data_IF_267767889284
#
_entry.id   IF_267767889284
#
_cell.length_a   1.000
_cell.length_b   1.000
_cell.length_c   1.000
_cell.angle_alpha   90.00
_cell.angle_beta   90.00
_cell.angle_gamma   90.00
#
_symmetry.space_group_name_H-M   'P 1'
#
loop_
_entity.id
_entity.type
_entity.pdbx_description
1 polymer ?
#
# COMPACT_ATOMS: atom_id res chain seq x y z
N UNK A 1 32.34 7.04 2.46
CA UNK A 1 31.96 8.46 2.78
C UNK A 1 30.46 8.28 3.14
N UNK A 2 29.66 7.44 2.44
CA UNK A 2 28.09 8.19 2.25
C UNK A 2 27.95 6.92 3.42
N UNK A 3 28.00 5.30 4.07
CA UNK A 3 28.21 4.79 4.93
C UNK A 3 28.38 5.40 6.37
N UNK A 4 29.49 6.18 6.56
CA UNK A 4 30.10 6.80 7.33
C UNK A 4 29.09 8.22 7.84
N UNK A 5 28.60 8.88 6.75
CA UNK A 5 28.11 10.21 7.38
C UNK A 5 26.18 9.55 7.46
N UNK A 6 25.53 8.42 7.60
CA UNK A 6 24.58 7.81 7.57
C UNK A 6 24.96 7.37 8.88
N UNK A 7 26.00 6.72 9.48
CA UNK A 7 26.17 6.41 11.01
C UNK A 7 26.57 7.34 11.67
N UNK A 8 27.33 8.35 11.23
CA UNK A 8 27.51 9.46 12.44
C UNK A 8 25.61 10.44 12.50
N UNK A 9 25.06 10.82 11.10
CA UNK A 9 23.61 10.69 11.70
C UNK A 9 22.67 10.11 12.13
N UNK A 10 23.10 8.69 12.61
CA UNK A 10 22.02 7.70 13.46
C UNK A 10 22.33 8.02 15.14
N UNK A 11 23.81 8.84 15.56
CA UNK A 11 23.56 9.82 16.94
C UNK A 11 22.90 11.14 17.16
N UNK A 12 22.80 11.64 15.85
CA UNK A 12 21.95 12.94 16.22
C UNK A 12 20.63 12.41 16.98
N UNK A 13 20.43 13.57 17.69
CA UNK A 13 18.61 13.21 18.46
C UNK A 13 17.79 13.27 16.65
N UNK A 14 16.94 12.71 17.57
CA UNK A 14 16.01 11.81 16.61
C UNK A 14 15.17 13.87 16.26
N UNK A 15 14.83 14.64 16.89
CA UNK A 15 13.87 15.35 16.49
C UNK A 15 15.01 16.82 15.89
N UNK A 16 16.18 16.31 15.42
CA UNK A 16 17.04 17.18 14.74
C UNK A 16 16.98 16.65 13.01
N UNK A 17 17.29 15.08 13.44
CA UNK A 17 16.71 14.72 11.86
C UNK A 17 15.64 14.52 11.39
N UNK A 18 14.36 14.62 12.16
CA UNK A 18 13.17 14.77 11.71
C UNK A 18 13.16 16.46 10.78
N UNK A 19 13.91 17.48 11.30
CA UNK A 19 13.40 18.84 11.56
C UNK A 19 14.30 19.08 9.83
N UNK A 20 15.57 18.66 10.63
CA UNK A 20 16.55 19.06 8.51
C UNK A 20 16.18 18.15 7.80
N UNK A 21 15.61 17.18 8.15
CA UNK A 21 14.43 16.31 6.68
C UNK A 21 13.30 16.96 6.54
N UNK A 22 12.51 17.60 7.68
CA UNK A 22 11.97 18.58 6.80
C UNK A 22 12.25 19.96 5.88
N UNK A 23 13.05 20.27 6.53
CA UNK A 23 13.59 21.61 5.81
C UNK A 23 13.83 21.19 4.49
N UNK A 24 14.68 20.06 4.54
CA UNK A 24 14.74 18.64 3.08
C UNK A 24 13.91 18.92 2.03
N UNK A 25 13.07 17.98 2.44
CA UNK A 25 11.46 17.73 2.04
C UNK A 25 10.83 18.99 1.28
N UNK A 26 10.75 20.18 2.11
CA UNK A 26 10.17 21.85 1.62
C UNK A 26 11.16 21.81 0.61
N UNK A 27 12.39 22.12 0.63
CA UNK A 27 13.10 22.51 -0.51
C UNK A 27 13.08 21.61 -1.62
N UNK A 28 12.92 20.26 -1.69
CA UNK A 28 12.80 19.39 -2.86
C UNK A 28 11.48 20.10 -3.74
N UNK A 29 10.32 20.35 -2.92
CA UNK A 29 8.88 20.28 -3.35
C UNK A 29 9.22 22.02 -3.77
N UNK A 30 10.32 22.92 -3.22
CA UNK A 30 9.98 24.21 -3.54
C UNK A 30 10.63 24.49 -5.18
N UNK A 31 11.16 23.86 -6.03
CA UNK A 31 11.31 23.47 -7.12
C UNK A 31 10.45 22.61 -7.77
N UNK A 32 10.01 23.48 -9.24
CA UNK A 32 9.33 22.78 -10.41
C UNK A 32 9.50 21.50 -10.49
N UNK A 33 9.26 20.36 -10.64
CA UNK A 33 9.64 19.11 -10.54
C UNK A 33 8.63 18.22 -10.96
N UNK A 34 8.89 17.03 -11.50
CA UNK A 34 7.89 15.66 -11.79
C UNK A 34 7.20 15.62 -10.23
N UNK A 35 8.36 15.11 -8.86
CA UNK A 35 7.71 15.19 -8.00
C UNK A 35 6.76 16.23 -7.30
N UNK A 36 7.02 17.54 -7.77
CA UNK A 36 6.06 18.61 -7.00
C UNK A 36 4.60 18.31 -7.41
N UNK A 37 5.12 17.82 -9.08
CA UNK A 37 3.56 17.85 -10.11
C UNK A 37 2.56 16.55 -9.26
N UNK A 38 3.48 15.17 -9.14
CA UNK A 38 3.03 14.50 -8.80
C UNK A 38 2.44 14.24 -7.63
N UNK A 39 2.91 14.98 -6.15
CA UNK A 39 2.76 15.08 -5.12
C UNK A 39 0.94 16.49 -4.85
N UNK A 40 0.97 16.80 -5.86
CA UNK A 40 0.19 17.94 -5.74
C UNK A 40 -0.94 16.97 -6.53
N UNK A 41 -0.91 16.47 -7.44
CA UNK A 41 -1.70 15.99 -8.29
C UNK A 41 -2.55 14.37 -7.34
N UNK A 42 -1.88 13.29 -6.54
CA UNK A 42 -2.12 12.31 -5.65
C UNK A 42 -2.46 13.21 -4.29
N UNK A 43 -2.14 13.89 -3.88
CA UNK A 43 -3.29 14.51 -2.66
C UNK A 43 -4.28 15.15 -2.93
N UNK A 44 -4.62 15.68 -4.40
CA UNK A 44 -6.04 16.36 -4.65
C UNK A 44 -7.11 14.97 -5.16
N UNK A 45 -6.39 13.97 -5.90
CA UNK A 45 -7.07 12.92 -6.18
C UNK A 45 -7.63 12.15 -4.33
N UNK A 46 -6.90 12.31 -3.35
CA UNK A 46 -7.05 12.00 -2.19
C UNK A 46 -8.54 13.04 -1.45
N UNK A 47 -8.55 14.16 -2.01
CA UNK A 47 -9.24 15.27 -1.04
C UNK A 47 -8.61 16.04 -0.89
N UNK A 48 -7.52 16.10 -0.57
CA UNK A 48 -6.47 17.06 -0.11
C UNK A 48 -5.65 17.87 -0.73
N UNK A 49 -6.52 18.75 -1.04
CA UNK A 49 -6.19 19.56 -2.21
C UNK A 49 -5.24 21.32 -1.87
N UNK A 50 -5.04 21.28 0.03
CA UNK A 50 -5.06 22.60 0.81
C UNK A 50 -3.42 22.25 0.17
N UNK A 51 -3.03 23.89 -0.04
CA UNK A 51 -1.44 24.16 -0.10
C UNK A 51 -0.60 23.87 0.56
N UNK A 52 -1.74 23.95 2.19
CA UNK A 52 -0.70 24.38 3.14
C UNK A 52 -0.95 22.33 3.82
N UNK A 53 -1.48 21.41 3.62
CA UNK A 53 -1.00 20.51 3.35
C UNK A 53 -0.17 19.51 2.36
N UNK A 54 -0.11 20.24 1.45
CA UNK A 54 0.73 19.78 0.05
C UNK A 54 1.84 19.76 1.01
N UNK A 55 2.21 20.69 1.39
CA UNK A 55 3.99 21.03 2.11
C UNK A 55 3.69 20.31 3.23
N UNK A 56 2.97 20.20 4.18
CA UNK A 56 3.19 19.33 5.32
C UNK A 56 3.23 17.94 4.72
N UNK A 57 2.67 17.36 3.77
CA UNK A 57 3.01 16.29 3.28
C UNK A 57 4.89 16.09 2.75
N UNK A 58 5.10 16.87 1.91
CA UNK A 58 6.21 17.23 1.37
C UNK A 58 7.57 17.05 2.56
N UNK A 59 7.23 17.58 3.81
CA UNK A 59 8.21 17.69 5.22
C UNK A 59 8.17 16.92 5.32
N UNK A 60 6.54 15.59 5.74
CA UNK A 60 6.83 14.96 6.43
C UNK A 60 7.64 13.73 5.54
N UNK A 61 7.77 13.56 4.53
CA UNK A 61 8.69 12.47 3.38
C UNK A 61 10.06 12.80 3.45
N UNK A 62 10.52 13.97 3.80
CA UNK A 62 11.57 13.99 3.85
C UNK A 62 12.12 13.83 5.06
N UNK A 63 11.73 14.29 6.30
CA UNK A 63 11.53 13.45 7.69
C UNK A 63 11.46 12.35 7.55
N UNK A 64 10.65 10.97 6.87
CA UNK A 64 10.75 10.00 6.84
C UNK A 64 11.97 9.45 6.41
N UNK A 65 12.42 10.07 5.40
CA UNK A 65 13.92 9.51 4.50
C UNK A 65 15.30 10.25 5.88
N UNK A 66 15.21 10.91 6.37
CA UNK A 66 16.15 11.37 7.23
C UNK A 66 16.29 10.70 8.68
N UNK A 67 15.03 9.80 9.28
CA UNK A 67 14.69 9.18 9.96
C UNK A 67 15.46 7.83 9.88
N UNK A 68 15.85 6.88 8.76
CA UNK A 68 16.09 5.70 8.77
C UNK A 68 16.75 5.32 8.75
N UNK A 69 18.73 6.62 9.13
CA UNK A 69 19.95 5.90 9.02
C UNK A 69 20.09 5.43 10.83
N UNK A 70 19.18 6.45 11.98
CA UNK A 70 18.75 5.79 13.09
C UNK A 70 18.33 5.01 13.20
N UNK A 71 17.23 4.76 12.54
CA UNK A 71 16.45 3.33 12.65
C UNK A 71 17.31 2.29 12.80
N UNK A 72 18.29 2.30 11.61
CA UNK A 72 19.15 1.45 11.24
C UNK A 72 19.98 1.03 12.30
N UNK A 73 20.98 1.97 13.01
CA UNK A 73 21.87 1.95 13.82
C UNK A 73 22.00 2.04 15.36
N UNK A 74 20.15 2.18 15.18
CA UNK A 74 19.90 2.93 17.31
C UNK A 74 18.48 1.98 17.09
N UNK A 75 18.35 1.07 16.56
CA UNK A 75 17.14 0.36 16.54
C UNK A 75 16.55 0.13 18.07
N UNK A 76 17.43 -0.41 18.96
CA UNK A 76 16.95 -0.41 20.67
C UNK A 76 16.34 1.15 21.20
N UNK A 77 17.23 1.77 20.85
CA UNK A 77 17.02 3.47 21.04
C UNK A 77 15.54 3.62 20.47
N UNK A 78 15.41 3.13 19.14
CA UNK A 78 13.92 3.96 18.46
C UNK A 78 13.09 2.87 18.96
N UNK A 79 13.09 2.07 19.23
CA UNK A 79 12.08 0.90 19.22
C UNK A 79 11.35 1.48 21.10
N UNK A 80 12.58 1.47 22.32
CA UNK A 80 12.50 2.23 23.16
C UNK A 80 11.23 3.34 23.08
N UNK A 81 10.78 3.92 22.23
CA UNK A 81 10.12 5.10 21.81
C UNK A 81 9.15 4.86 21.19
N UNK A 82 8.49 3.46 20.50
CA UNK A 82 7.34 3.06 20.33
C UNK A 82 6.51 3.09 21.15
N UNK A 83 5.17 3.76 21.27
CA UNK A 83 4.01 3.58 21.74
C UNK A 83 2.96 2.65 20.89
N UNK A 84 1.78 1.45 21.48
CA UNK A 84 0.81 1.36 21.20
C UNK A 84 -0.54 0.96 22.10
N UNK A 85 -1.47 1.30 21.65
CA UNK A 85 -2.26 1.17 22.68
C UNK A 85 -3.61 0.01 21.94
N UNK A 86 -3.18 -0.69 20.72
CA UNK A 86 -3.46 -1.28 19.92
C UNK A 86 -2.74 -2.80 20.14
N UNK A 87 -2.05 -3.27 20.84
CA UNK A 87 -1.56 -4.13 20.64
C UNK A 87 -2.36 -5.67 21.03
N UNK A 88 -3.46 -5.79 21.70
CA UNK A 88 -4.25 -6.26 21.60
C UNK A 88 -5.23 -7.32 20.11
N UNK A 89 -5.52 -6.50 19.13
CA UNK A 89 -5.84 -6.50 17.94
C UNK A 89 -4.15 -7.80 17.24
N UNK A 90 -3.13 -7.37 17.31
CA UNK A 90 -1.83 -8.56 17.14
C UNK A 90 -2.21 -9.57 17.66
N UNK A 91 -2.35 -9.86 19.38
CA UNK A 91 -2.36 -10.88 20.22
C UNK A 91 -3.89 -11.74 19.84
N UNK A 92 -4.30 -11.05 19.94
CA UNK A 92 -5.66 -11.80 19.27
C UNK A 92 -5.02 -12.50 17.80
N UNK A 93 -4.70 -11.75 16.99
CA UNK A 93 -4.60 -12.78 15.85
C UNK A 93 -3.73 -13.68 15.58
N UNK A 94 -2.59 -13.41 16.75
CA UNK A 94 -1.67 -14.26 16.79
C UNK A 94 -1.62 -15.86 17.64
N UNK A 95 -2.76 -15.55 18.57
CA UNK A 95 -3.31 -16.83 19.30
C UNK A 95 -4.04 -17.78 18.36
N UNK A 96 -4.31 -17.17 17.34
CA UNK A 96 -5.12 -17.88 16.31
C UNK A 96 -4.36 -19.29 15.58
N UNK A 97 -3.04 -18.78 15.60
CA UNK A 97 -1.92 -19.85 15.23
C UNK A 97 -2.09 -20.04 14.13
N UNK A 98 -2.56 -19.25 13.16
CA UNK A 98 -3.19 -19.56 11.61
C UNK A 98 -1.72 -18.47 10.81
N UNK A 99 -0.89 -17.74 11.75
CA UNK A 99 0.29 -16.81 10.89
C UNK A 99 -0.67 -15.69 10.66
N UNK A 100 0.09 -14.76 10.23
CA UNK A 100 -0.33 -12.96 10.57
C UNK A 100 0.47 -12.57 9.01
N UNK A 101 -0.41 -11.80 8.35
CA UNK A 101 0.19 -10.86 7.18
C UNK A 101 0.03 -9.71 7.40
N UNK A 102 1.44 -8.96 7.39
CA UNK A 102 1.45 -7.54 7.80
C UNK A 102 1.16 -6.62 6.50
N UNK A 103 0.42 -5.85 6.49
CA UNK A 103 0.66 -5.05 5.32
C UNK A 103 0.86 -3.54 5.96
N UNK A 104 1.97 -3.01 5.51
CA UNK A 104 2.27 -1.55 5.69
C UNK A 104 2.70 -0.54 4.48
N UNK A 105 1.75 0.27 4.41
CA UNK A 105 1.20 1.56 3.26
C UNK A 105 2.82 2.51 3.59
N UNK A 106 3.38 2.90 2.56
CA UNK A 106 4.89 3.72 2.80
C UNK A 106 3.90 4.88 3.75
N UNK A 107 3.60 4.75 4.59
CA UNK A 107 2.54 5.88 5.72
C UNK A 107 3.75 6.00 7.03
N UNK A 108 3.81 7.08 7.23
CA UNK A 108 4.73 7.18 8.46
C UNK A 108 5.82 6.53 8.48
N UNK A 109 6.58 5.95 9.72
CA UNK A 109 7.98 5.12 9.43
C UNK A 109 7.61 3.60 9.46
N UNK A 110 7.93 3.23 7.92
CA UNK A 110 7.48 1.52 7.57
C UNK A 110 8.93 0.96 8.26
N UNK A 111 9.98 2.01 8.13
CA UNK A 111 11.48 0.95 9.11
C UNK A 111 10.72 0.04 10.08
N UNK A 112 10.76 0.95 10.74
CA UNK A 112 10.28 1.01 12.89
C UNK A 112 9.11 -0.01 12.93
N UNK A 113 7.92 0.17 11.98
CA UNK A 113 6.83 -0.39 11.79
C UNK A 113 7.69 -2.14 11.70
N UNK A 114 8.25 -2.35 10.97
CA UNK A 114 8.93 -3.89 10.67
C UNK A 114 9.75 -3.91 11.77
N UNK A 115 10.84 -3.41 12.63
CA UNK A 115 11.22 -3.52 13.46
C UNK A 115 10.52 -3.89 14.68
N UNK A 116 9.52 -3.05 15.38
CA UNK A 116 8.83 -3.55 16.04
C UNK A 116 7.64 -4.30 16.11
N UNK A 117 7.60 -5.45 14.91
CA UNK A 117 6.82 -6.66 15.03
C UNK A 117 7.54 -7.28 15.24
N UNK A 118 8.54 -7.42 15.38
CA UNK A 118 9.69 -9.23 15.86
C UNK A 118 9.44 -9.20 16.73
N UNK A 119 9.38 -8.36 18.14
CA UNK A 119 8.79 -8.05 19.02
C UNK A 119 7.65 -9.69 19.45
N UNK A 120 6.77 -9.53 18.29
CA UNK A 120 5.92 -10.56 18.46
C UNK A 120 6.31 -11.95 18.24
N UNK A 121 7.66 -12.19 17.74
CA UNK A 121 8.01 -13.55 16.64
C UNK A 121 8.89 -13.48 15.57
N UNK A 122 8.85 -14.59 14.69
CA UNK A 122 9.71 -14.79 13.45
C UNK A 122 9.03 -13.43 12.71
N UNK A 123 9.41 -12.83 11.92
CA UNK A 123 9.07 -12.00 10.94
C UNK A 123 9.91 -11.81 9.18
N UNK A 124 9.38 -12.63 8.31
CA UNK A 124 9.59 -12.92 7.19
C UNK A 124 9.28 -11.24 6.20
N UNK A 125 10.24 -10.58 5.83
CA UNK A 125 9.43 -9.51 4.68
C UNK A 125 10.45 -9.42 3.66
N UNK A 126 9.99 -8.93 2.19
CA UNK A 126 10.44 -8.89 1.42
C UNK A 126 10.73 -7.83 1.02
N UNK A 127 12.09 -7.40 -0.11
CA UNK A 127 12.61 -6.64 -0.57
C UNK A 127 13.65 -6.50 -1.77
N UNK A 128 13.51 -5.56 -2.27
CA UNK A 128 14.23 -4.89 -3.70
C UNK A 128 15.64 -4.75 -3.47
N UNK A 129 16.38 -5.46 -4.37
CA UNK A 129 18.20 -5.16 -3.95
C UNK A 129 17.76 -3.38 -4.18
N UNK A 130 19.00 -2.37 -3.90
CA UNK A 130 18.55 -0.66 -4.11
C UNK A 130 19.52 -1.14 -5.53
N UNK A 131 18.17 -0.35 -6.09
CA UNK A 131 19.03 0.16 -8.04
C UNK A 131 20.21 0.92 -7.94
N UNK A 132 20.41 1.43 -7.19
CA UNK A 132 21.92 2.12 -7.03
C UNK A 132 23.02 1.24 -5.95
N UNK A 133 24.18 0.89 -6.67
CA UNK A 133 24.83 0.17 -6.42
C UNK A 133 25.41 0.62 -4.93
N UNK A 134 25.65 2.21 -5.29
CA UNK A 134 26.47 2.80 -4.05
C UNK A 134 25.40 2.49 -2.70
N UNK A 135 24.27 2.45 -2.60
CA UNK A 135 23.34 2.20 -1.55
C UNK A 135 23.19 0.85 -1.29
N UNK A 136 23.37 -0.35 -1.42
CA UNK A 136 23.13 -1.25 -1.35
C UNK A 136 23.97 -1.98 -0.25
N UNK A 137 25.22 -1.49 0.09
CA UNK A 137 25.95 -2.02 1.39
C UNK A 137 24.92 -1.33 2.32
N UNK A 138 24.53 -0.27 2.30
CA UNK A 138 23.97 0.44 3.66
C UNK A 138 22.54 -0.39 3.58
N UNK A 139 21.84 -0.76 2.60
CA UNK A 139 20.55 -1.48 2.62
C UNK A 139 20.67 -2.80 3.07
N UNK A 140 22.33 -3.57 3.07
CA UNK A 140 22.86 -5.25 3.53
C UNK A 140 22.78 -4.40 4.83
N UNK A 141 23.60 -3.85 5.50
CA UNK A 141 23.61 -3.19 6.88
C UNK A 141 22.35 -3.09 7.85
N UNK A 142 21.58 -2.79 7.24
CA UNK A 142 20.07 -2.80 8.02
C UNK A 142 19.43 -3.80 8.34
N UNK A 143 19.86 -5.02 7.77
CA UNK A 143 18.90 -6.34 7.62
C UNK A 143 19.60 -6.84 8.67
N UNK A 144 20.50 -6.99 9.57
CA UNK A 144 20.81 -7.94 10.28
C UNK A 144 19.82 -7.68 12.20
N UNK A 145 18.96 -8.15 12.43
CA UNK A 145 18.05 -8.13 13.61
C UNK A 145 17.64 -9.44 13.63
N UNK A 146 17.43 -9.22 14.93
CA UNK A 146 17.19 -10.77 15.43
C UNK A 146 15.84 -10.94 15.09
N UNK A 147 15.07 -11.59 15.06
CA UNK A 147 13.43 -12.63 14.25
C UNK A 147 13.07 -11.42 13.06
N UNK A 148 13.96 -10.90 12.15
CA UNK A 148 13.72 -10.35 10.94
C UNK A 148 14.51 -11.51 9.57
N UNK A 149 13.64 -11.48 9.15
CA UNK A 149 14.27 -12.30 8.19
C UNK A 149 14.28 -11.64 6.64
N UNK A 150 14.87 -11.22 5.73
CA UNK A 150 14.95 -10.47 4.81
C UNK A 150 14.74 -11.22 3.04
N UNK A 151 14.07 -11.55 2.42
CA UNK A 151 13.79 -12.70 1.09
C UNK A 151 13.68 -11.57 0.05
N UNK A 152 13.91 -12.18 -0.82
CA UNK A 152 14.13 -11.20 -2.10
C UNK A 152 13.01 -11.27 -2.93
N UNK A 153 12.49 -10.17 -3.32
CA UNK A 153 11.28 -10.03 -4.13
C UNK A 153 11.03 -10.35 -5.41
N UNK A 154 11.19 -11.73 -5.60
CA UNK A 154 11.31 -13.02 -6.88
C UNK A 154 10.33 -14.20 -6.31
N UNK A 155 10.17 -15.04 -6.83
CA UNK A 155 9.33 -16.61 -6.99
C UNK A 155 10.02 -17.30 -5.88
N UNK A 156 11.12 -17.21 -5.21
CA UNK A 156 11.72 -17.53 -3.96
C UNK A 156 10.91 -16.73 -2.68
N UNK A 157 11.24 -15.25 -2.40
CA UNK A 157 10.50 -14.62 -1.51
C UNK A 157 8.87 -15.13 -1.36
N UNK A 158 8.36 -15.16 -2.76
CA UNK A 158 6.86 -15.64 -2.21
C UNK A 158 6.32 -16.87 -1.74
N UNK A 159 7.69 -18.15 -1.99
CA UNK A 159 7.71 -19.35 -1.25
C UNK A 159 8.08 -19.22 0.18
N UNK A 160 9.41 -18.36 0.46
CA UNK A 160 9.47 -18.34 1.44
C UNK A 160 8.48 -17.42 2.71
N UNK A 161 7.73 -16.88 2.14
CA UNK A 161 6.72 -16.13 2.66
C UNK A 161 5.05 -17.45 3.06
N UNK A 162 5.31 -17.84 2.29
CA UNK A 162 3.99 -19.12 2.42
C UNK A 162 4.76 -20.27 3.19
N UNK A 163 6.10 -20.67 3.31
CA UNK A 163 6.16 -21.42 4.31
C UNK A 163 6.24 -21.02 5.79
N UNK A 164 6.64 -19.31 5.73
CA UNK A 164 6.71 -18.95 6.78
C UNK A 164 5.23 -18.84 7.87
N UNK A 165 3.90 -18.36 6.83
CA UNK A 165 2.85 -18.68 7.09
C UNK A 165 1.78 -20.07 7.83
N UNK A 166 2.89 -21.10 6.66
CA UNK A 166 1.74 -22.28 7.32
C UNK A 166 2.71 -22.82 8.40
N UNK A 167 4.06 -21.93 8.99
CA UNK A 167 4.41 -22.68 10.50
C UNK A 167 3.80 -21.74 11.49
N UNK A 168 2.75 -20.54 11.15
CA UNK A 168 2.33 -19.81 12.20
C UNK A 168 3.36 -18.52 12.43
N UNK A 169 4.14 -18.26 11.23
CA UNK A 169 4.87 -17.15 11.95
C UNK A 169 4.24 -16.16 11.06
N UNK A 170 4.80 -14.76 11.02
CA UNK A 170 4.46 -13.79 10.44
C UNK A 170 4.61 -13.52 9.03
N UNK A 171 4.24 -12.86 8.40
CA UNK A 171 5.37 -12.29 7.01
C UNK A 171 4.47 -10.50 6.95
N UNK A 172 5.49 -10.12 6.19
CA UNK A 172 5.64 -8.48 6.02
C UNK A 172 5.54 -8.12 4.40
N UNK A 173 4.39 -6.90 3.87
CA UNK A 173 4.97 -6.63 2.82
C UNK A 173 4.56 -4.88 2.86
N UNK A 174 4.72 -4.25 1.76
CA UNK A 174 5.01 -2.59 1.11
C UNK A 174 3.51 -2.80 0.31
N UNK A 175 2.32 -3.10 -0.04
CA UNK A 175 1.42 -3.00 -1.09
C UNK A 175 1.15 -2.53 -1.82
N UNK A 176 1.76 -1.03 -1.56
CA UNK A 176 1.31 -0.11 -2.01
C UNK A 176 1.85 0.26 -3.32
N UNK A 177 3.07 -0.31 -3.89
CA UNK A 177 3.69 0.44 -4.58
C UNK A 177 3.36 -0.10 -6.50
N UNK A 178 3.53 0.12 -7.58
CA UNK A 178 3.46 -0.43 -9.04
C UNK A 178 4.23 -1.81 -8.80
N UNK A 179 3.13 -2.85 -9.10
CA UNK A 179 3.88 -4.55 -9.44
C UNK A 179 5.05 -4.21 -10.33
N UNK A 180 5.41 -5.09 -10.66
CA UNK A 180 6.11 -5.64 -11.58
C UNK A 180 5.80 -6.11 -13.35
N UNK A 181 6.26 -6.09 -13.70
CA UNK A 181 5.68 -6.52 -15.30
C UNK A 181 4.33 -7.74 -15.45
N UNK A 182 3.12 -7.84 -15.79
CA UNK A 182 2.28 -8.99 -15.45
C UNK A 182 1.82 -9.22 -14.19
N UNK A 183 1.78 -8.61 -13.26
CA UNK A 183 1.92 -8.62 -11.37
C UNK A 183 0.82 -7.65 -10.88
N UNK A 184 0.00 -7.61 -12.13
CA UNK A 184 -1.36 -6.43 -11.02
C UNK A 184 -2.70 -6.46 -12.30
N UNK A 185 -3.02 -5.67 -11.30
CA UNK A 185 -4.77 -5.37 -11.99
C UNK A 185 -4.94 -3.92 -11.86
N UNK A 186 -5.77 -3.13 -12.57
CA UNK A 186 -6.52 -1.82 -12.06
C UNK A 186 -7.59 -1.57 -11.19
N UNK A 187 -7.06 -1.63 -9.94
CA UNK A 187 -7.88 -1.61 -8.84
C UNK A 187 -8.06 0.04 -8.89
N UNK A 188 -9.42 0.51 -7.68
CA UNK A 188 -9.88 1.97 -6.98
C UNK A 188 -8.35 1.88 -5.91
N UNK A 189 -8.10 3.44 -5.76
CA UNK A 189 -7.17 3.81 -4.92
C UNK A 189 -7.65 5.02 -4.91
N UNK A 190 -8.01 5.85 -3.80
CA UNK A 190 -8.47 7.28 -3.76
C UNK A 190 -9.12 7.67 -4.40
N UNK A 191 -9.83 7.14 -5.34
CA UNK A 191 -11.14 7.20 -6.54
C UNK A 191 -10.46 7.03 -7.91
N UNK A 192 -8.75 7.07 -7.76
CA UNK A 192 -8.46 6.69 -9.23
C UNK A 192 -8.12 5.11 -9.60
N UNK A 193 -8.01 4.90 -10.93
CA UNK A 193 -7.24 3.26 -11.39
C UNK A 193 -5.93 3.73 -10.70
N UNK A 194 -5.19 2.57 -9.77
CA UNK A 194 -3.94 2.14 -9.60
C UNK A 194 -3.87 0.39 -9.83
N UNK A 195 -3.06 0.50 -10.64
CA UNK A 195 -2.29 -0.79 -11.09
C UNK A 195 -1.66 -1.57 -9.42
N UNK A 196 -2.43 -2.30 -9.24
CA UNK A 196 -1.97 -2.88 -8.25
C UNK A 196 -2.00 -4.47 -7.76
N UNK A 197 -0.95 -4.17 -6.98
CA UNK A 197 -0.41 -5.95 -6.87
C UNK A 197 -1.33 -6.54 -6.34
N UNK A 198 -1.37 -8.13 -7.08
CA UNK A 198 -2.43 -9.35 -6.43
C UNK A 198 -1.84 -10.41 -5.11
N UNK A 199 -0.54 -10.10 -4.99
CA UNK A 199 0.13 -11.21 -3.91
C UNK A 199 -0.09 -11.23 -2.59
N UNK A 200 -0.48 -9.88 -1.93
CA UNK A 200 -1.18 -10.15 -0.70
C UNK A 200 -2.37 -10.47 -0.75
N UNK A 201 -3.50 -10.37 -1.09
CA UNK A 201 -4.68 -10.69 -1.63
C UNK A 201 -4.82 -12.51 -1.81
N UNK A 202 -3.39 -12.69 -2.83
CA UNK A 202 -3.31 -14.33 -3.32
C UNK A 202 -2.66 -15.28 -2.20
N UNK A 203 -2.05 -14.61 -0.92
CA UNK A 203 -1.69 -15.07 0.09
C UNK A 203 -2.67 -14.99 1.26
N UNK A 204 -3.37 -14.27 1.26
CA UNK A 204 -4.75 -14.21 2.16
C UNK A 204 -5.52 -15.13 1.89
N UNK A 205 -5.69 -15.24 0.73
CA UNK A 205 -6.48 -16.39 0.25
C UNK A 205 -6.44 -17.75 0.60
N UNK A 206 -5.20 -18.19 0.06
CA UNK A 206 -4.46 -19.08 0.15
C UNK A 206 -3.97 -19.98 1.18
N UNK A 207 -3.45 -18.96 2.06
CA UNK A 207 -3.33 -19.41 3.90
C UNK A 207 -4.12 -19.23 4.61
N UNK A 208 -5.40 -18.52 4.20
CA UNK A 208 -6.36 -18.12 5.48
C UNK A 208 -5.58 -17.58 6.82
N UNK A 209 -4.53 -16.93 6.55
CA UNK A 209 -4.24 -16.14 7.85
C UNK A 209 -5.12 -15.13 8.21
N UNK A 210 -4.78 -14.34 9.05
CA UNK A 210 -5.42 -12.87 9.72
C UNK A 210 -4.25 -12.19 9.00
N UNK A 211 -5.14 -10.83 8.67
CA UNK A 211 -4.60 -9.74 7.67
C UNK A 211 -4.48 -8.66 8.54
N UNK A 212 -3.54 -8.27 8.98
CA UNK A 212 -3.21 -6.73 9.74
C UNK A 212 -2.50 -5.70 8.65
N UNK A 213 -3.81 -4.81 8.64
CA UNK A 213 -3.04 -2.89 8.11
C UNK A 213 -2.16 -2.12 9.72
N UNK A 214 -0.64 -2.31 8.95
CA UNK A 214 -0.12 -1.43 10.36
C UNK A 214 0.37 -0.75 9.63
N UNK A 215 1.06 0.89 10.70
CA UNK A 215 1.95 1.94 10.26
C UNK A 215 2.20 2.62 11.45
N UNK A 216 3.65 2.90 11.80
CA UNK A 216 4.67 3.81 12.86
C UNK A 216 3.78 5.28 12.19
N UNK A 217 2.77 5.60 12.85
CA UNK A 217 2.80 7.28 12.87
C UNK A 217 4.49 8.08 13.50
N UNK A 218 4.73 8.47 12.85
CA UNK A 218 5.55 9.66 13.54
C UNK A 218 5.12 10.85 14.21
N UNK A 219 5.51 10.59 15.66
CA UNK A 219 4.88 11.37 16.90
C UNK A 219 6.04 13.04 17.00
N UNK A 220 5.55 14.05 17.14
CA UNK A 220 6.14 15.09 17.23
C UNK A 220 7.20 15.32 17.91
N UNK A 221 8.17 16.52 17.28
CA UNK A 221 9.55 16.77 18.20
C UNK A 221 10.42 15.61 18.79
N UNK A 222 10.34 14.74 17.88
CA UNK A 222 11.31 13.86 18.51
C UNK A 222 10.44 12.36 19.46
N UNK A 223 9.76 12.43 19.64
CA UNK A 223 9.05 11.64 20.85
C UNK A 223 8.73 10.10 20.38
N UNK A 224 9.22 9.69 19.28
CA UNK A 224 9.64 8.67 18.86
C UNK A 224 8.06 8.10 17.77
N UNK A 225 7.54 6.74 17.88
CA UNK A 225 6.39 7.21 17.19
C UNK A 225 5.77 5.89 17.88
N UNK A 226 3.91 5.93 17.14
CA UNK A 226 3.24 5.48 17.26
C UNK A 226 2.67 4.30 16.68
N UNK A 227 2.76 3.19 16.60
CA UNK A 227 2.04 1.82 16.06
C UNK A 227 0.00 1.82 16.23
N UNK A 228 -0.22 1.55 14.63
CA UNK A 228 -1.73 1.60 14.49
C UNK A 228 -1.64 0.22 13.90
N UNK A 229 -2.75 -0.23 14.38
CA UNK A 229 -3.00 -1.49 13.46
C UNK A 229 -4.65 -1.46 13.27
N UNK A 230 -5.17 -2.40 12.09
CA UNK A 230 -6.06 -2.15 11.50
C UNK A 230 -6.41 -3.84 10.89
N UNK A 231 -7.04 -4.47 11.83
CA UNK A 231 -7.46 -5.91 11.02
C UNK A 231 -8.07 -6.00 9.97
N UNK A 232 -8.23 -6.26 8.72
CA UNK A 232 -9.40 -6.85 8.14
C UNK A 232 -10.38 -7.48 8.58
N UNK A 233 -11.51 -7.20 7.99
CA UNK A 233 -12.38 -8.32 9.04
C UNK A 233 -12.84 -9.63 8.09
N UNK A 234 -13.34 -11.05 8.71
CA UNK A 234 -13.22 -12.01 8.25
C UNK A 234 -14.91 -12.78 8.38
N UNK A 235 -15.29 -13.24 7.22
CA UNK A 235 -14.40 -13.59 6.29
C UNK A 235 -13.96 -12.80 5.55
N UNK A 236 -12.92 -13.25 4.73
CA UNK A 236 -12.50 -12.39 3.55
C UNK A 236 -12.99 -12.06 2.32
N UNK A 237 -13.18 -11.78 1.36
CA UNK A 237 -14.08 -11.86 -0.01
C UNK A 237 -13.65 -12.96 -0.73
N UNK A 238 -14.41 -13.80 -1.83
CA UNK A 238 -13.56 -14.68 -1.93
C UNK A 238 -12.95 -14.46 -3.49
N UNK A 239 -12.89 -13.34 -3.99
CA UNK A 239 -12.06 -13.27 -5.13
C UNK A 239 -10.85 -12.59 -4.73
N UNK A 240 -9.82 -12.86 -5.44
CA UNK A 240 -8.65 -12.42 -5.38
C UNK A 240 -8.31 -10.59 -5.72
N UNK A 241 -9.30 -10.18 -6.63
CA UNK A 241 -9.60 -8.69 -6.81
C UNK A 241 -10.31 -7.89 -5.66
N UNK A 242 -11.68 -8.65 -5.18
CA UNK A 242 -12.60 -8.07 -4.08
C UNK A 242 -11.56 -7.98 -2.89
N UNK A 243 -11.01 -9.51 -2.75
CA UNK A 243 -9.57 -9.05 -1.62
C UNK A 243 -8.70 -7.82 -1.54
N UNK A 244 -8.20 -7.98 -2.98
CA UNK A 244 -7.39 -6.54 -2.95
C UNK A 244 -8.33 -5.04 -2.86
N UNK A 245 -9.25 -4.97 -3.67
CA UNK A 245 -10.23 -3.67 -2.88
C UNK A 245 -10.49 -3.79 -1.80
N UNK A 246 -10.30 -4.52 -1.21
CA UNK A 246 -10.36 -4.69 0.38
C UNK A 246 -9.09 -4.19 1.12
N UNK A 247 -8.40 -4.55 0.67
CA UNK A 247 -6.81 -4.28 1.26
C UNK A 247 -6.84 -2.88 0.64
N UNK A 248 -6.96 -2.14 -0.30
CA UNK A 248 -6.53 -0.68 -0.58
C UNK A 248 -7.70 0.31 -0.10
N UNK A 249 -9.04 -0.55 0.37
CA UNK A 249 -9.82 0.77 1.34
C UNK A 249 -9.37 0.83 2.71
N UNK A 250 -8.63 -0.77 3.02
CA UNK A 250 -7.93 -0.57 4.54
C UNK A 250 -7.19 0.32 4.64
N UNK A 251 -6.10 0.28 3.64
CA UNK A 251 -5.18 1.30 3.26
C UNK A 251 -5.47 2.78 3.26
N UNK A 252 -6.68 3.01 2.56
CA UNK A 252 -7.23 4.39 3.13
C UNK A 252 -7.27 4.93 4.27
N UNK A 253 -8.27 3.78 4.71
CA UNK A 253 -8.47 3.78 6.05
C UNK A 253 -7.49 4.34 7.14
N UNK A 254 -6.38 3.81 6.77
CA UNK A 254 -5.09 3.70 7.80
C UNK A 254 -4.56 5.27 7.38
N UNK A 255 -4.37 5.10 6.45
CA UNK A 255 -3.79 6.71 5.57
C UNK A 255 -4.27 8.12 6.41
N UNK A 256 -6.10 8.19 5.92
CA UNK A 256 -6.74 9.25 6.32
C UNK A 256 -6.31 9.49 7.82
N UNK A 257 -6.03 8.66 8.53
CA UNK A 257 -5.59 8.77 10.36
C UNK A 257 -4.49 9.95 10.36
N UNK A 258 -3.44 9.87 9.61
CA UNK A 258 -2.43 11.13 9.32
C UNK A 258 -1.98 10.91 8.01
N UNK A 259 -3.06 11.36 7.63
CA UNK A 259 -2.25 12.00 5.34
C UNK A 259 -0.99 12.43 5.22
N UNK A 260 -1.03 13.24 6.43
CA UNK A 260 0.20 14.07 5.66
C UNK A 260 2.00 13.17 5.72
N UNK A 261 1.46 11.99 6.60
CA UNK A 261 2.91 11.23 6.35
C UNK A 261 2.60 10.16 5.24
N UNK A 262 2.09 9.97 4.52
CA UNK A 262 1.55 9.09 3.71
C UNK A 262 2.67 9.50 2.34
N UNK A 263 3.45 8.47 1.64
CA UNK A 263 4.56 8.61 0.56
C UNK A 263 3.99 9.37 -1.18
N UNK A 264 2.56 10.53 -0.92
CA UNK A 264 2.27 10.60 -2.60
C UNK A 264 2.98 11.50 -3.06
N UNK A 265 4.68 11.54 -3.27
CA UNK A 265 5.64 11.75 -4.06
C UNK A 265 6.01 10.63 -4.66
N UNK A 266 5.41 9.37 -4.61
CA UNK A 266 5.22 8.01 -4.96
C UNK A 266 4.28 7.79 -6.62
N UNK A 267 5.16 7.50 -7.44
CA UNK A 267 4.03 7.29 -8.40
C UNK A 267 3.33 6.17 -8.73
N UNK A 268 2.21 6.67 -7.78
CA UNK A 268 1.26 5.18 -7.49
C UNK A 268 0.36 4.88 -8.83
N UNK A 269 0.15 5.84 -9.39
CA UNK A 269 -0.95 5.71 -10.77
C UNK A 269 0.05 5.62 -11.93
N UNK A 270 1.38 5.45 -11.72
CA UNK A 270 2.28 5.15 -13.43
C UNK A 270 1.41 4.01 -14.09
N UNK A 271 0.96 3.79 -14.97
CA UNK A 271 0.81 2.91 -15.92
C UNK A 271 2.51 2.41 -16.84
N UNK A 272 2.52 1.40 -16.60
CA UNK A 272 3.66 0.52 -16.96
C UNK A 272 3.42 0.75 -18.76
N UNK A 273 4.17 0.65 -19.40
CA UNK A 273 4.30 -0.19 -21.05
C UNK A 273 3.69 -1.26 -20.79
N UNK A 274 3.94 -2.60 -20.46
CA UNK A 274 3.27 -3.43 -20.30
C UNK A 274 2.33 -3.47 -19.39
N UNK A 275 1.60 -2.92 -18.95
CA UNK A 275 0.33 -3.04 -18.18
C UNK A 275 -0.81 -3.41 -19.02
N UNK A 276 -1.65 -4.26 -18.42
CA UNK A 276 -3.15 -4.07 -19.08
C UNK A 276 -3.83 -2.73 -19.43
N UNK A 277 -4.55 -3.11 -20.43
CA UNK A 277 -5.02 -1.48 -20.79
C UNK A 277 -5.64 -0.91 -20.06
N UNK A 278 -5.55 0.48 -19.10
CA UNK A 278 -6.27 1.10 -18.45
C UNK A 278 -8.17 1.00 -18.93
N UNK A 279 -8.90 0.89 -17.50
CA UNK A 279 -10.02 0.83 -18.00
C UNK A 279 -10.88 2.01 -18.56
N UNK A 280 -10.00 3.41 -18.50
CA UNK A 280 -10.75 4.36 -19.24
C UNK A 280 -10.74 4.49 -20.51
N UNK A 281 -9.57 3.32 -21.17
CA UNK A 281 -9.11 2.99 -22.15
C UNK A 281 -9.88 2.09 -22.87
N UNK A 282 -10.42 0.87 -22.23
CA UNK A 282 -11.14 -0.06 -22.88
C UNK A 282 -12.44 0.33 -23.24
N UNK A 283 -12.51 -0.02 -24.56
CA UNK A 283 -13.91 0.34 -25.24
C UNK A 283 -14.94 0.04 -23.98
N UNK A 284 -16.03 0.56 -24.90
CA UNK A 284 -17.33 0.16 -23.94
C UNK A 284 -17.55 -1.15 -24.07
N UNK A 285 -17.69 -2.04 -23.55
CA UNK A 285 -18.19 -3.92 -23.99
C UNK A 285 -19.69 -3.33 -25.27
N UNK A 286 -19.43 -4.37 -25.80
CA UNK A 286 -20.05 -4.15 -26.86
C UNK A 286 -21.85 -4.39 -26.36
N UNK A 287 -22.48 -2.93 -26.36
CA UNK A 287 -24.26 -3.08 -25.62
C UNK A 287 -24.68 -4.76 -25.75
N UNK A 288 -25.09 -4.99 -24.75
CA UNK A 288 -25.68 -6.82 -24.47
C UNK A 288 -26.69 -5.96 -25.58
N UNK A 289 -26.90 -6.66 -27.34
CA UNK A 289 -28.02 -6.57 -27.73
C UNK A 289 -28.69 -8.48 -27.43
N UNK A 290 -29.55 -7.93 -26.41
CA UNK A 290 -30.48 -9.08 -25.88
C UNK A 290 -31.22 -9.69 -27.09
N UNK A 291 -31.64 -10.86 -27.05
CA UNK A 291 -31.42 -11.67 -28.18
C UNK A 291 -32.87 -11.07 -29.05
N UNK A 292 -33.31 -10.13 -30.32
CA UNK A 292 -33.86 -9.77 -30.84
C UNK A 292 -35.57 -10.58 -30.76
N UNK A 293 -36.90 -9.76 -30.21
CA UNK A 293 -37.50 -10.27 -29.53
C UNK A 293 -38.20 -10.65 -30.88
N UNK A 294 -38.59 -12.07 -31.10
CA UNK A 294 -39.30 -13.27 -32.18
C UNK A 294 -40.84 -12.12 -32.06
N UNK A 295 -40.70 -12.14 -33.35
CA UNK A 295 -41.60 -11.31 -34.05
C UNK A 295 -42.88 -12.18 -32.96
N UNK A 296 -43.98 -10.41 -32.80
CA UNK A 296 -45.14 -10.67 -32.45
C UNK A 296 -46.12 -10.88 -33.58
N UNK A 297 -47.38 -11.23 -33.10
CA UNK A 297 -48.16 -12.00 -34.07
C UNK A 297 -48.82 -11.44 -34.75
N UNK A 298 -49.17 -11.39 -36.14
CA UNK A 298 -49.70 -10.13 -36.86
C UNK A 298 -51.09 -10.03 -36.51
N UNK A 299 -51.74 -9.36 -36.03
CA UNK A 299 -53.57 -9.62 -35.86
C UNK A 299 -53.98 -9.57 -37.10
N UNK A 300 -55.38 -10.38 -36.83
CA UNK A 300 -56.25 -11.11 -37.94
C UNK A 300 -56.77 -9.89 -38.77
N UNK A 301 -57.10 -9.81 -39.91
CA UNK A 301 -57.92 -8.69 -40.91
C UNK A 301 -59.41 -9.29 -40.18
N UNK A 302 -60.45 -7.51 -40.35
CA UNK A 302 -61.80 -7.55 -39.89
C UNK A 302 -62.40 -8.20 -41.30
N UNK A 303 -63.79 -8.93 -41.08
CA UNK A 303 -64.21 -8.61 -41.61
C UNK A 303 -64.57 -7.97 -43.25
N UNK A 304 -64.98 -8.72 -43.96
CA UNK A 304 -65.18 -7.37 -45.37
C UNK A 304 -66.77 -6.94 -45.13
N UNK A 305 -67.21 -5.69 -45.49
CA UNK A 305 -67.79 -5.34 -45.17
C UNK A 305 -69.01 -5.32 -46.90
N UNK A 306 -70.09 -6.20 -46.79
CA UNK A 306 -71.56 -6.54 -48.05
C UNK A 306 -71.46 -5.19 -48.40
N UNK A 307 -71.24 -4.95 -49.70
CA UNK A 307 -71.94 -3.86 -50.68
C UNK A 307 -73.05 -4.11 -51.13
N UNK A 308 -74.21 -3.83 -50.64
CA UNK A 308 -75.24 -3.57 -51.20
C UNK A 308 -75.70 -2.93 -52.27
N UNK A 309 -75.81 -3.72 -54.00
CA UNK A 309 -76.05 -2.77 -54.62
C UNK A 309 -78.21 -2.39 -54.26
N UNK A 310 -78.44 -1.30 -54.43
CA UNK A 310 -79.75 -1.00 -54.96
C UNK A 310 -79.42 -0.04 -56.05
N UNK A 311 -80.40 -0.46 -56.96
CA UNK A 311 -80.64 -0.06 -58.01
C UNK A 311 -80.72 1.82 -58.65
#
# INVERSE_FOLDING_TARGET
MLLFLARLMAWLPLSWLQTAGRLIGLAAYRYPSRYQRRLRRHTRWAGYDDPAFVRRAAAETGAMMAEIPKIWWRTEQCLAKVVSDQEPIVQAALAEGRGVLYLTPHLGCFEITARHLTRYGPLTVMFRPARQAILQPLVESSRDMHNLHAVPANRHGVREFVRALRRGEAVGMLPDQVPGEGEGIWLPFFGEYALTMTLAARLALQTRVAVILTAGERLPRGRGWRMHYLRLPEPLPETVEATAIAINQAMETLIRRFPEQYLWGYNRYKQPDEAPPHPDEAEPAPADTGPAAAGAPTPPAPPGAATHHER
#
